data_IF_529942046812
#
_entry.id   IF_529942046812
#
_cell.length_a   1.000
_cell.length_b   1.000
_cell.length_c   1.000
_cell.angle_alpha   90.00
_cell.angle_beta   90.00
_cell.angle_gamma   90.00
#
_symmetry.space_group_name_H-M   'P 1'
#
loop_
_entity.id
_entity.type
_entity.pdbx_description
1 polymer ?
#
# COMPACT_ATOMS: atom_id res chain seq x y z
N UNK A 1 18.16 -3.60 -16.94
CA UNK A 1 17.46 -4.74 -17.58
C UNK A 1 16.41 -4.73 -18.41
N UNK A 2 15.57 -3.58 -18.66
CA UNK A 2 14.65 -3.51 -19.49
C UNK A 2 15.30 -3.17 -21.10
N UNK A 3 16.05 -2.58 -21.15
CA UNK A 3 16.72 -2.60 -22.45
C UNK A 3 17.71 -3.94 -22.60
N UNK A 4 18.07 -4.32 -22.08
CA UNK A 4 18.88 -5.67 -22.53
C UNK A 4 18.01 -6.97 -22.84
N UNK A 5 17.19 -7.13 -21.84
CA UNK A 5 16.09 -8.68 -21.85
C UNK A 5 15.16 -8.35 -22.79
N UNK A 6 14.60 -6.81 -22.98
CA UNK A 6 13.15 -6.72 -23.78
C UNK A 6 12.08 -7.05 -23.33
N UNK A 7 11.57 -7.18 -22.14
CA UNK A 7 10.67 -7.94 -21.84
C UNK A 7 9.27 -7.59 -22.44
N UNK A 8 8.24 -8.04 -22.40
CA UNK A 8 6.95 -7.89 -23.06
C UNK A 8 6.35 -6.61 -21.92
N UNK A 9 6.65 -7.04 -20.33
CA UNK A 9 5.93 -6.20 -19.70
C UNK A 9 6.99 -6.45 -18.24
N UNK A 10 7.36 -4.71 -18.09
CA UNK A 10 7.61 -4.81 -16.52
C UNK A 10 6.74 -4.61 -15.62
N UNK A 11 6.99 -5.41 -14.58
CA UNK A 11 6.10 -4.93 -13.35
C UNK A 11 6.61 -4.24 -12.15
N UNK A 12 6.33 -3.67 -11.29
CA UNK A 12 6.52 -3.07 -10.22
C UNK A 12 6.02 -2.45 -9.27
N UNK A 13 6.13 -2.52 -7.42
CA UNK A 13 5.34 -2.41 -6.65
C UNK A 13 5.59 -1.29 -6.40
N UNK A 14 4.76 0.17 -6.41
CA UNK A 14 4.92 1.45 -6.12
C UNK A 14 5.01 1.45 -4.22
N UNK A 15 4.25 1.02 -3.63
CA UNK A 15 3.96 1.28 -2.20
C UNK A 15 4.41 -0.37 -1.44
N UNK A 16 5.60 -0.86 -1.27
CA UNK A 16 5.89 -2.50 -0.20
C UNK A 16 5.64 -1.94 0.61
N UNK A 17 4.22 -2.79 1.66
CA UNK A 17 3.88 -3.10 2.99
C UNK A 17 4.68 -3.84 3.81
N UNK A 18 5.54 -4.64 2.97
CA UNK A 18 6.44 -5.47 3.82
C UNK A 18 7.64 -5.50 4.33
N UNK A 19 7.87 -3.90 3.62
CA UNK A 19 9.28 -3.29 4.01
C UNK A 19 9.03 -2.00 3.96
N UNK A 20 8.11 -1.43 4.03
CA UNK A 20 7.80 0.10 4.40
C UNK A 20 8.21 1.38 2.82
N UNK A 21 8.82 0.60 1.89
CA UNK A 21 9.53 1.06 1.29
C UNK A 21 8.59 1.82 -0.08
N UNK A 22 8.64 3.16 -0.73
CA UNK A 22 8.14 3.78 -1.71
C UNK A 22 8.70 3.60 -2.73
N UNK A 23 8.54 3.23 -3.74
CA UNK A 23 9.17 2.81 -4.88
C UNK A 23 9.20 4.22 -6.09
N UNK A 24 10.28 5.34 -6.08
CA UNK A 24 10.04 5.73 -7.37
C UNK A 24 9.50 5.47 -8.86
N UNK A 25 8.73 6.13 -9.40
CA UNK A 25 8.30 5.56 -10.75
C UNK A 25 8.86 6.33 -11.98
N UNK A 26 8.92 7.89 -11.66
CA UNK A 26 9.16 9.00 -12.59
C UNK A 26 10.02 8.14 -13.53
N UNK A 27 10.09 8.21 -15.22
CA UNK A 27 10.80 8.01 -15.68
C UNK A 27 10.73 6.62 -16.36
N UNK A 28 10.21 5.26 -15.51
CA UNK A 28 10.29 4.13 -16.18
C UNK A 28 9.49 4.38 -17.25
N UNK A 29 8.00 4.67 -16.95
CA UNK A 29 7.48 4.75 -18.63
C UNK A 29 7.81 5.22 -19.62
N UNK A 30 8.76 5.87 -19.81
CA UNK A 30 9.22 6.81 -21.01
C UNK A 30 10.45 5.71 -20.98
N UNK A 31 11.02 4.90 -20.54
CA UNK A 31 12.07 3.85 -20.37
C UNK A 31 11.65 2.93 -21.54
N UNK A 32 9.91 1.76 -20.71
CA UNK A 32 9.33 1.25 -20.98
C UNK A 32 9.01 1.43 -22.25
N UNK A 33 8.16 2.59 -22.65
CA UNK A 33 7.91 2.95 -24.51
C UNK A 33 9.11 2.68 -25.41
N UNK A 34 10.16 3.35 -24.84
CA UNK A 34 11.25 3.22 -25.75
C UNK A 34 11.54 2.43 -26.42
N UNK A 35 11.44 0.83 -25.17
CA UNK A 35 11.86 -0.49 -25.62
C UNK A 35 10.45 -1.51 -25.98
N UNK A 36 9.34 -0.93 -26.17
CA UNK A 36 8.34 -1.72 -26.62
C UNK A 36 7.54 -2.34 -25.23
N UNK A 37 7.77 -2.08 -24.21
CA UNK A 37 7.42 -2.83 -22.93
C UNK A 37 5.96 -1.95 -22.52
N UNK A 38 5.12 -2.81 -21.80
CA UNK A 38 4.13 -2.37 -20.98
C UNK A 38 4.68 -2.00 -19.75
N UNK A 39 4.19 -0.74 -19.22
CA UNK A 39 4.54 -1.07 -17.69
C UNK A 39 3.29 -1.17 -16.90
N UNK A 40 3.32 -2.08 -15.62
CA UNK A 40 2.23 -2.60 -15.18
C UNK A 40 2.93 -2.23 -13.12
N UNK A 41 1.74 -1.15 -12.50
CA UNK A 41 1.89 -0.83 -10.99
C UNK A 41 1.17 -1.65 -10.46
N UNK A 42 1.52 -2.07 -9.51
CA UNK A 42 0.84 -2.24 -8.49
C UNK A 42 0.81 -1.48 -7.24
N UNK A 43 -0.44 -0.96 -7.14
CA UNK A 43 -0.87 0.52 -6.38
C UNK A 43 -1.95 0.15 -5.06
N UNK A 44 -1.65 -1.20 -4.91
CA UNK A 44 -2.20 -1.69 -3.80
C UNK A 44 -2.25 -0.51 -2.52
N UNK A 45 -1.05 -0.23 -2.23
CA UNK A 45 -1.05 0.56 -0.85
C UNK A 45 -1.18 2.42 -1.36
N UNK A 46 -0.73 2.51 -2.65
CA UNK A 46 -0.85 3.88 -3.06
C UNK A 46 -1.91 4.56 -3.34
N UNK A 47 -2.61 3.91 -4.20
CA UNK A 47 -4.03 4.44 -4.75
C UNK A 47 -4.79 4.90 -3.55
N UNK A 48 -5.11 6.13 -3.66
CA UNK A 48 -6.39 7.10 -2.84
C UNK A 48 -5.50 7.64 -1.78
N UNK A 49 -4.04 7.41 -1.07
CA UNK A 49 -3.65 7.68 -0.23
C UNK A 49 -2.20 8.72 -0.75
N UNK A 50 -1.62 8.09 -1.87
CA UNK A 50 -0.48 8.83 -2.08
C UNK A 50 -0.61 9.43 -3.51
N UNK A 51 0.26 10.20 -4.12
CA UNK A 51 0.56 10.55 -5.12
C UNK A 51 0.74 9.63 -6.49
N UNK A 52 -0.19 9.59 -7.26
CA UNK A 52 0.05 8.13 -8.11
C UNK A 52 -0.73 8.66 -9.72
N UNK A 53 0.38 9.38 -10.63
CA UNK A 53 -0.08 9.90 -11.92
C UNK A 53 0.25 8.81 -12.98
N UNK A 54 -1.28 8.16 -12.91
CA UNK A 54 -0.78 7.19 -13.93
C UNK A 54 -0.08 7.73 -15.72
N UNK A 55 -1.30 8.82 -15.90
CA UNK A 55 -1.12 8.76 -17.47
C UNK A 55 0.06 9.54 -17.50
N UNK A 56 0.83 10.57 -16.61
CA UNK A 56 2.21 11.88 -16.73
C UNK A 56 3.32 10.72 -16.45
N UNK A 57 2.81 9.66 -15.95
CA UNK A 57 3.86 8.39 -15.61
C UNK A 57 4.06 7.55 -16.51
N UNK A 58 3.10 7.65 -17.40
CA UNK A 58 2.71 6.40 -18.50
C UNK A 58 2.81 5.00 -18.17
N UNK A 59 1.82 4.89 -17.26
CA UNK A 59 1.65 3.52 -16.85
C UNK A 59 0.71 2.85 -17.59
N UNK A 60 1.27 1.48 -18.58
CA UNK A 60 0.20 0.91 -19.31
C UNK A 60 -1.09 0.44 -18.07
N UNK A 61 -1.03 -0.26 -17.09
CA UNK A 61 -1.92 -1.31 -16.35
C UNK A 61 -1.18 -0.60 -15.18
N UNK A 62 -2.48 -0.36 -14.41
CA UNK A 62 -2.30 -0.18 -12.94
C UNK A 62 -3.49 -1.28 -11.94
N UNK A 63 -3.26 -1.66 -11.45
CA UNK A 63 -3.95 -2.20 -9.97
C UNK A 63 -4.36 -2.40 -8.69
N UNK A 64 -5.27 -2.17 -7.84
CA UNK A 64 -5.15 -1.67 -6.51
C UNK A 64 -6.41 -2.86 -5.65
N UNK A 65 -6.70 -2.11 -4.04
CA UNK A 65 -7.90 -2.94 -3.95
C UNK A 65 -8.31 -1.95 -2.63
N UNK A 66 -9.71 -2.34 -2.82
CA UNK A 66 -10.10 -1.61 -2.12
C UNK A 66 -10.25 -1.12 -0.22
N UNK A 67 -9.56 -2.41 0.49
CA UNK A 67 -9.10 -2.17 2.03
C UNK A 67 -8.13 -1.39 1.83
N UNK A 68 -7.35 -0.69 1.32
CA UNK A 68 -5.54 0.26 1.98
C UNK A 68 -6.40 1.78 1.66
N UNK A 69 -5.80 2.56 0.86
CA UNK A 69 -6.03 3.27 0.85
C UNK A 69 -7.62 3.97 0.79
N UNK A 70 -8.36 3.46 -0.02
CA UNK A 70 -9.61 3.59 -0.39
C UNK A 70 -11.04 3.39 1.23
N UNK A 71 -10.17 3.05 1.98
CA UNK A 71 -10.94 2.37 3.17
C UNK A 71 -12.12 1.94 3.33
N UNK A 72 -12.13 0.36 1.97
CA UNK A 72 -13.15 0.23 2.08
C UNK A 72 -13.51 -1.48 2.30
N UNK A 73 -13.87 -2.10 3.19
CA UNK A 73 -13.88 -3.49 3.07
C UNK A 73 -12.93 -4.16 1.47
N UNK A 74 -12.04 -4.99 2.14
CA UNK A 74 -11.78 -5.98 0.92
C UNK A 74 -12.89 -6.84 0.46
N UNK A 75 -12.35 -6.74 -1.04
CA UNK A 75 -13.32 -8.18 -2.08
C UNK A 75 -13.81 -7.23 -3.59
N UNK A 76 -13.04 -5.88 -3.36
CA UNK A 76 -12.99 -5.52 -5.23
C UNK A 76 -11.38 -4.86 -5.24
N UNK A 77 -10.92 -4.92 -6.44
CA UNK A 77 -9.84 -4.48 -6.82
C UNK A 77 -9.96 -3.58 -8.48
N UNK A 78 -9.95 -2.32 -7.70
CA UNK A 78 -9.46 -1.43 -9.19
C UNK A 78 -8.61 -1.75 -10.24
N UNK A 79 -9.19 -1.27 -11.43
CA UNK A 79 -8.20 -2.04 -12.67
C UNK A 79 -7.83 -1.01 -13.31
N UNK A 80 -6.65 -0.65 -13.92
CA UNK A 80 -6.48 0.02 -14.90
C UNK A 80 -6.33 -0.53 -16.37
N UNK A 81 -6.31 -0.22 -17.77
CA UNK A 81 -5.30 -0.40 -18.64
C UNK A 81 -5.77 1.03 -19.73
N UNK A 82 -4.53 1.01 -20.56
CA UNK A 82 -4.70 2.11 -21.36
C UNK A 82 -4.99 1.72 -22.63
N UNK A 83 -4.65 2.49 -24.09
CA UNK A 83 -4.72 1.49 -25.60
C UNK A 83 -3.61 1.00 -25.89
N UNK A 84 -2.46 1.10 -25.17
CA UNK A 84 -1.32 -0.01 -25.92
C UNK A 84 -1.68 -0.97 -24.94
N UNK A 85 -2.11 -1.36 -23.89
CA UNK A 85 -2.24 -2.91 -23.24
C UNK A 85 -3.27 -3.13 -23.76
N UNK A 86 -4.72 -2.19 -24.11
CA UNK A 86 -5.64 -3.03 -24.71
C UNK A 86 -5.58 -3.81 -26.47
N UNK A 87 -4.51 -2.77 -27.16
CA UNK A 87 -4.10 -3.44 -28.32
C UNK A 87 -3.28 -4.84 -27.92
N UNK A 88 -2.76 -5.13 -27.29
CA UNK A 88 -1.70 -5.91 -26.78
C UNK A 88 -2.34 -7.25 -26.33
N UNK A 89 -3.75 -6.94 -25.71
CA UNK A 89 -4.34 -7.76 -25.29
C UNK A 89 -5.54 -8.72 -26.46
N UNK A 90 -5.89 -7.64 -27.37
CA UNK A 90 -6.61 -8.11 -28.42
C UNK A 90 -6.06 -8.67 -29.43
N UNK A 91 -4.75 -8.41 -29.15
CA UNK A 91 -3.57 -9.15 -30.56
C UNK A 91 -3.31 -10.67 -30.01
N UNK A 92 -4.14 -11.07 -28.86
CA UNK A 92 -3.50 -12.19 -28.19
C UNK A 92 -4.49 -13.30 -29.03
N UNK A 93 -3.86 -14.20 -29.40
CA UNK A 93 -3.93 -15.55 -29.67
C UNK A 93 -4.20 -16.28 -29.08
N UNK A 94 -3.68 -16.75 -27.98
CA UNK A 94 -3.63 -17.84 -27.02
C UNK A 94 -5.11 -17.88 -26.09
N UNK A 95 -5.68 -18.83 -25.65
CA UNK A 95 -6.60 -18.47 -24.71
C UNK A 95 -6.39 -18.65 -23.20
N UNK A 96 -6.79 -17.47 -22.16
CA UNK A 96 -6.38 -17.25 -21.21
C UNK A 96 -7.33 -18.23 -20.18
N UNK A 97 -6.23 -18.42 -19.41
CA UNK A 97 -6.19 -20.10 -18.81
C UNK A 97 -6.82 -19.81 -17.58
N UNK A 98 -7.28 -18.69 -16.91
CA UNK A 98 -8.29 -17.98 -15.99
C UNK A 98 -9.69 -17.31 -16.39
N UNK A 99 -10.96 -17.96 -16.66
CA UNK A 99 -12.24 -17.64 -17.46
C UNK A 99 -12.07 -16.38 -16.06
N UNK A 100 -12.38 -16.53 -14.78
CA UNK A 100 -12.31 -15.29 -13.91
C UNK A 100 -12.11 -13.65 -13.77
N UNK A 101 -10.30 -14.16 -14.58
CA UNK A 101 -9.82 -12.83 -14.67
C UNK A 101 -9.26 -13.03 -16.45
N UNK A 102 -9.90 -13.51 -17.33
CA UNK A 102 -9.79 -12.97 -18.84
C UNK A 102 -10.69 -11.16 -18.92
N UNK A 103 -9.71 -10.51 -19.10
CA UNK A 103 -9.97 -8.85 -19.28
C UNK A 103 -10.94 -8.97 -20.82
N UNK A 104 -11.00 -9.97 -21.48
CA UNK A 104 -11.12 -9.55 -22.61
C UNK A 104 -12.90 -9.79 -22.69
N UNK A 105 -13.56 -10.86 -21.65
CA UNK A 105 -14.92 -11.23 -21.22
C UNK A 105 -15.28 -10.27 -19.97
N UNK A 106 -14.36 -9.76 -19.23
CA UNK A 106 -14.82 -8.41 -18.72
C UNK A 106 -14.99 -7.13 -19.19
N UNK A 107 -14.56 -6.69 -20.11
CA UNK A 107 -15.05 -5.71 -20.94
C UNK A 107 -16.29 -5.99 -21.44
N UNK A 108 -16.83 -7.05 -22.09
CA UNK A 108 -17.86 -7.45 -22.62
C UNK A 108 -19.11 -7.26 -21.51
N UNK A 109 -18.64 -7.35 -20.73
CA UNK A 109 -19.67 -8.08 -19.31
C UNK A 109 -19.62 -6.22 -18.59
N UNK A 110 -18.56 -5.76 -18.50
CA UNK A 110 -18.66 -3.97 -18.05
C UNK A 110 -19.12 -3.12 -19.52
N UNK A 111 -18.76 -3.46 -20.43
CA UNK A 111 -18.30 -2.35 -21.82
C UNK A 111 -20.30 -2.25 -22.25
N UNK A 112 -20.56 -2.23 -23.45
CA UNK A 112 -21.33 -1.92 -24.16
C UNK A 112 -22.51 -3.49 -24.34
N UNK A 113 -21.57 -3.84 -24.78
CA UNK A 113 -22.38 -5.38 -25.00
C UNK A 113 -23.46 -6.17 -23.80
N UNK A 114 -22.99 -5.81 -22.66
CA UNK A 114 -23.56 -6.61 -21.04
C UNK A 114 -23.58 -7.93 -21.50
N UNK A 115 -22.74 -8.30 -21.63
CA UNK A 115 -22.69 -9.94 -21.86
C UNK A 115 -22.17 -10.57 -19.98
N UNK A 116 -23.18 -11.02 -19.82
CA UNK A 116 -22.97 -11.43 -18.50
C UNK A 116 -21.71 -12.75 -18.34
N UNK A 117 -21.10 -12.10 -16.86
CA UNK A 117 -20.00 -12.95 -16.76
C UNK A 117 -20.07 -13.59 -15.25
N UNK A 118 -20.04 -12.71 -14.55
CA UNK A 118 -20.23 -13.11 -13.14
C UNK A 118 -21.26 -13.04 -12.24
N UNK A 119 -21.55 -12.82 -11.12
CA UNK A 119 -22.30 -12.01 -10.14
C UNK A 119 -21.36 -10.76 -9.71
N UNK A 120 -21.29 -9.74 -9.71
CA UNK A 120 -20.78 -8.45 -8.93
C UNK A 120 -20.76 -8.65 -7.30
N UNK A 121 -20.00 -8.39 -6.50
CA UNK A 121 -20.41 -8.27 -5.23
C UNK A 121 -20.72 -6.93 -5.15
N UNK A 122 -22.47 -6.70 -5.09
CA UNK A 122 -22.79 -5.73 -4.89
C UNK A 122 -22.71 -4.86 -3.86
N UNK A 123 -22.74 -5.16 -2.45
CA UNK A 123 -22.53 -4.99 -1.09
C UNK A 123 -21.14 -4.25 -1.24
N UNK A 124 -20.09 -4.43 -2.11
CA UNK A 124 -18.78 -4.03 -2.03
C UNK A 124 -18.67 -3.09 -2.89
N UNK A 125 -19.77 -3.40 -3.82
CA UNK A 125 -19.94 -1.81 -4.90
C UNK A 125 -20.60 -0.75 -4.25
N UNK A 126 -21.28 -0.37 -3.46
CA UNK A 126 -21.52 0.27 -2.54
C UNK A 126 -21.02 1.11 -1.42
N UNK A 127 -19.94 -0.27 -1.00
CA UNK A 127 -19.11 0.28 -0.26
C UNK A 127 -17.61 0.96 -0.87
N UNK A 128 -17.24 0.31 -2.15
CA UNK A 128 -16.69 1.50 -3.01
C UNK A 128 -17.04 2.67 -3.54
N UNK A 129 -18.33 2.58 -3.58
CA UNK A 129 -18.99 4.21 -3.84
C UNK A 129 -18.81 4.80 -2.86
N UNK A 130 -18.99 4.46 -1.45
CA UNK A 130 -18.92 5.39 -0.28
C UNK A 130 -17.28 5.88 -0.45
N UNK A 131 -16.91 5.21 0.01
CA UNK A 131 -15.47 5.60 -0.02
C UNK A 131 -14.59 6.61 -1.17
N UNK A 132 -14.90 6.57 -2.35
CA UNK A 132 -14.62 6.93 -3.58
C UNK A 132 -15.56 8.46 -3.45
N UNK A 133 -16.71 8.79 -2.71
CA UNK A 133 -17.27 9.62 -2.27
C UNK A 133 -16.90 10.67 -1.01
N UNK A 134 -16.27 10.42 0.07
CA UNK A 134 -15.40 10.15 0.61
C UNK A 134 -13.96 11.13 0.49
N UNK A 135 -13.47 10.06 -0.23
CA UNK A 135 -12.05 11.06 -1.39
C UNK A 135 -12.56 12.10 -1.96
N UNK A 136 -13.71 12.12 -2.83
CA UNK A 136 -13.32 13.26 -3.59
C UNK A 136 -14.49 14.46 -2.59
N UNK A 137 -14.80 14.51 -1.54
CA UNK A 137 -15.28 15.62 -0.40
C UNK A 137 -13.70 15.87 0.27
N UNK A 138 -13.34 15.52 0.17
CA UNK A 138 -11.59 15.51 1.06
C UNK A 138 -10.94 16.04 -0.05
N UNK A 139 -10.67 15.46 -1.02
CA UNK A 139 -10.05 16.05 -2.15
C UNK A 139 -8.70 15.14 -2.24
N UNK A 140 -8.12 14.29 -3.33
CA UNK A 140 -7.04 13.59 -3.70
C UNK A 140 -5.88 14.39 -2.95
N UNK A 141 -5.24 15.41 -3.43
CA UNK A 141 -4.48 16.22 -2.72
C UNK A 141 -4.36 16.47 -1.02
N UNK A 142 -5.52 17.05 -0.69
CA UNK A 142 -5.67 17.11 0.73
C UNK A 142 -5.04 15.64 1.48
N UNK A 143 -5.86 14.29 0.75
CA UNK A 143 -5.54 13.33 1.64
C UNK A 143 -3.92 12.48 1.46
N UNK A 144 -3.56 12.93 0.17
CA UNK A 144 -1.56 12.67 0.36
C UNK A 144 -1.19 13.65 1.09
N UNK A 145 -1.13 14.87 1.17
CA UNK A 145 -0.56 15.83 2.52
C UNK A 145 -0.94 15.72 3.59
N UNK A 146 -2.41 15.05 3.77
CA UNK A 146 -2.94 14.04 5.30
C UNK A 146 -2.01 13.05 5.77
N UNK A 147 -1.93 12.04 4.69
CA UNK A 147 -0.77 11.04 4.87
C UNK A 147 0.30 11.20 5.15
N UNK A 148 1.30 12.32 4.23
CA UNK A 148 2.42 12.62 4.92
C UNK A 148 2.85 13.11 5.72
N UNK A 149 1.97 14.41 6.39
CA UNK A 149 2.03 14.97 7.56
C UNK A 149 1.77 13.87 8.53
N UNK A 150 1.44 13.25 8.44
CA UNK A 150 1.06 12.33 9.66
C UNK A 150 2.11 11.13 9.79
N UNK A 151 2.90 10.95 8.17
CA UNK A 151 3.66 9.99 8.37
C UNK A 151 5.11 10.61 9.04
N UNK A 152 5.59 11.99 8.15
CA UNK A 152 6.19 12.59 9.14
C UNK A 152 6.24 12.91 10.75
N UNK A 153 4.96 12.83 11.28
CA UNK A 153 4.98 13.49 12.16
C UNK A 153 5.25 11.97 13.23
N UNK A 154 4.81 10.63 12.49
CA UNK A 154 5.22 9.71 13.22
C UNK A 154 6.52 9.05 13.34
N UNK A 155 7.18 9.34 12.00
CA UNK A 155 8.47 8.99 11.83
C UNK A 155 9.27 10.14 13.23
N UNK A 156 9.27 11.00 13.13
CA UNK A 156 10.20 12.39 13.85
C UNK A 156 9.10 11.88 15.47
N UNK A 157 8.56 11.28 15.69
CA UNK A 157 7.72 11.16 17.29
C UNK A 157 8.95 9.52 17.56
N UNK A 158 8.62 8.64 16.76
CA UNK A 158 9.51 7.77 16.79
C UNK A 158 10.88 7.29 17.02
N UNK A 159 11.35 8.35 16.49
CA UNK A 159 13.21 9.20 16.50
C UNK A 159 13.36 9.63 17.72
N UNK A 160 11.97 10.45 18.02
CA UNK A 160 12.51 11.09 19.72
C UNK A 160 12.45 10.26 20.50
N UNK A 161 11.74 8.95 20.65
CA UNK A 161 11.77 8.12 21.42
C UNK A 161 13.30 7.26 21.30
N UNK A 162 14.24 7.70 20.74
CA UNK A 162 15.30 6.54 20.41
C UNK A 162 15.12 5.38 19.41
N UNK A 163 13.66 5.25 18.84
CA UNK A 163 13.48 4.09 17.99
C UNK A 163 14.02 4.47 16.30
N UNK A 164 14.99 2.93 15.96
CA UNK A 164 15.52 3.25 14.35
C UNK A 164 14.37 3.27 13.72
N UNK A 165 13.97 3.99 12.22
CA UNK A 165 13.45 3.49 11.12
C UNK A 165 14.30 2.15 10.54
N UNK A 166 13.12 1.40 9.79
CA UNK A 166 14.07 0.65 9.15
C UNK A 166 14.40 1.00 7.51
N UNK A 167 13.65 2.08 6.95
CA UNK A 167 14.02 2.55 5.49
C UNK A 167 14.30 3.67 5.61
N UNK A 168 15.28 4.06 4.70
CA UNK A 168 15.93 5.19 4.48
C UNK A 168 14.75 6.32 4.22
N UNK A 169 15.48 7.75 4.29
CA UNK A 169 14.36 8.91 4.83
C UNK A 169 13.91 9.16 3.32
N UNK A 170 14.59 8.91 2.51
CA UNK A 170 14.09 9.16 0.90
C UNK A 170 13.35 8.57 0.60
N UNK A 171 13.01 7.23 0.66
CA UNK A 171 12.74 5.74 0.21
C UNK A 171 11.55 5.27 1.20
N UNK A 172 10.96 6.00 2.38
CA UNK A 172 9.82 5.84 3.48
C UNK A 172 8.58 6.12 2.86
N UNK A 173 7.69 4.99 2.83
CA UNK A 173 6.50 4.75 3.01
C UNK A 173 5.36 6.26 3.50
N UNK A 174 4.91 6.72 3.39
CA UNK A 174 3.75 7.58 4.33
C UNK A 174 2.42 6.52 5.17
N UNK A 175 2.00 5.99 4.18
CA UNK A 175 1.11 4.90 4.24
C UNK A 175 1.40 3.79 5.18
N UNK A 176 2.88 3.20 5.37
CA UNK A 176 3.48 2.49 6.48
C UNK A 176 4.45 2.30 6.94
N UNK A 177 4.46 2.61 8.23
CA UNK A 177 6.06 2.94 8.69
C UNK A 177 6.75 1.12 8.91
N UNK A 178 7.99 0.90 8.97
CA UNK A 178 9.22 -0.24 9.87
C UNK A 178 9.65 0.18 10.21
N UNK A 179 9.80 -0.19 11.88
CA UNK A 179 10.17 0.41 12.52
C UNK A 179 11.04 -0.62 13.58
N UNK A 180 12.51 -0.62 13.40
CA UNK A 180 13.69 -1.72 14.67
C UNK A 180 12.70 -1.93 16.01
N UNK A 181 12.71 -3.08 16.08
CA UNK A 181 12.60 -3.07 17.33
C UNK A 181 13.65 -3.47 18.38
N UNK A 182 13.54 -2.82 19.31
CA UNK A 182 14.88 -2.53 19.96
C UNK A 182 15.47 -4.01 20.87
N UNK A 183 16.57 -4.47 20.40
CA UNK A 183 17.24 -5.59 20.64
C UNK A 183 16.67 -6.12 22.54
N UNK A 184 16.64 -5.01 23.43
CA UNK A 184 16.34 -5.39 24.90
C UNK A 184 14.66 -5.54 24.80
N UNK A 185 13.68 -5.66 23.73
CA UNK A 185 12.09 -5.39 24.00
C UNK A 185 11.58 -6.63 23.45
N UNK A 186 10.75 -7.52 24.29
CA UNK A 186 10.27 -8.51 23.70
C UNK A 186 8.85 -7.91 22.92
N UNK A 187 9.17 -8.02 21.59
CA UNK A 187 8.27 -7.16 20.70
C UNK A 187 7.12 -7.76 20.18
N UNK A 188 6.75 -9.16 20.23
CA UNK A 188 5.61 -9.96 20.41
C UNK A 188 4.68 -9.70 21.47
N UNK A 189 5.48 -9.82 22.83
CA UNK A 189 4.64 -9.56 24.32
C UNK A 189 3.87 -7.61 24.04
N UNK A 190 4.89 -6.61 23.97
CA UNK A 190 4.48 -5.66 23.75
C UNK A 190 3.08 -5.11 22.58
N UNK A 191 3.24 -5.96 21.05
CA UNK A 191 2.45 -6.10 20.35
C UNK A 191 0.52 -6.51 20.70
N UNK A 192 1.06 -7.60 21.44
CA UNK A 192 -0.02 -8.41 22.15
C UNK A 192 -0.44 -7.29 23.11
N UNK A 193 0.02 -6.81 24.43
CA UNK A 193 0.08 -5.28 25.33
C UNK A 193 -1.21 -4.39 24.58
N UNK A 194 -0.56 -3.96 23.64
CA UNK A 194 -1.35 -2.55 22.70
C UNK A 194 -2.90 -3.52 22.42
N UNK A 195 -2.88 -4.11 21.39
CA UNK A 195 -3.63 -4.99 21.45
C UNK A 195 -4.87 -5.34 22.46
N UNK A 196 -4.15 -5.60 23.19
CA UNK A 196 -5.50 -6.59 24.65
C UNK A 196 -5.61 -5.13 25.11
N UNK A 197 -4.66 -4.39 25.62
CA UNK A 197 -5.02 -3.00 26.76
C UNK A 197 -5.41 -1.56 26.34
N UNK A 198 -5.60 -1.59 24.78
CA UNK A 198 -5.28 -0.41 24.30
C UNK A 198 -6.44 -0.47 22.80
N UNK A 199 -6.35 -1.55 22.41
CA UNK A 199 -7.11 -2.17 21.11
C UNK A 199 -6.34 -1.07 19.45
N UNK A 200 -5.04 -1.18 19.88
CA UNK A 200 -4.59 -0.75 19.09
C UNK A 200 -3.57 -2.31 18.11
N UNK A 201 -3.81 -2.28 16.79
CA UNK A 201 -3.19 -3.53 16.60
C UNK A 201 -1.86 -2.61 15.72
N UNK A 202 -0.36 -3.42 15.69
CA UNK A 202 0.39 -2.95 14.98
C UNK A 202 0.79 -4.50 14.50
N UNK A 203 1.19 -4.49 13.03
CA UNK A 203 2.30 -5.64 12.26
C UNK A 203 3.70 -6.03 12.83
N UNK A 204 3.36 -7.49 12.82
CA UNK A 204 5.10 -8.05 13.08
C UNK A 204 5.67 -7.55 11.71
N UNK A 205 6.63 -7.82 11.38
CA UNK A 205 7.73 -7.96 10.21
C UNK A 205 7.19 -9.17 9.44
N UNK A 206 7.77 -8.71 7.74
CA UNK A 206 7.17 -10.45 7.03
C UNK A 206 8.67 -10.83 6.53
N UNK A 207 8.32 -12.22 6.50
CA UNK A 207 9.82 -12.78 5.71
C UNK A 207 11.03 -12.84 6.71
N UNK A 208 12.39 -12.30 6.20
CA UNK A 208 13.31 -11.75 6.56
C UNK A 208 13.30 -10.78 8.06
N UNK A 209 12.06 -10.24 8.05
CA UNK A 209 12.03 -8.99 8.98
C UNK A 209 11.55 -9.58 9.70
N UNK A 210 10.56 -10.70 9.55
CA UNK A 210 10.21 -11.17 10.87
C UNK A 210 10.81 -10.96 12.37
N UNK A 211 10.18 -10.80 13.17
CA UNK A 211 10.81 -10.46 14.89
C UNK A 211 11.47 -9.31 14.95
N UNK A 212 11.68 -8.27 13.81
CA UNK A 212 13.03 -7.80 14.10
C UNK A 212 12.40 -6.39 13.78
N UNK A 213 11.59 -6.22 12.95
CA UNK A 213 10.42 -4.77 12.86
C UNK A 213 9.28 -5.03 13.20
N UNK A 214 8.68 -3.67 13.60
CA UNK A 214 7.48 -3.50 13.81
C UNK A 214 6.67 -2.70 12.48
N UNK A 215 5.19 -3.18 12.04
CA UNK A 215 4.99 -2.36 10.76
C UNK A 215 3.41 -1.88 11.14
N UNK A 216 3.67 0.23 11.04
CA UNK A 216 2.96 0.55 11.75
C UNK A 216 1.86 1.03 10.08
N UNK A 217 0.64 0.84 10.50
CA UNK A 217 0.07 0.86 8.84
C UNK A 217 -0.74 2.32 9.57
N UNK A 218 -0.69 3.71 8.28
CA UNK A 218 -1.36 5.03 8.81
C UNK A 218 -2.20 4.83 7.31
N UNK A 219 -3.21 4.15 6.86
CA UNK A 219 -4.00 4.59 5.53
C UNK A 219 -5.64 4.98 5.55
N UNK A 220 -5.87 5.22 4.72
CA UNK A 220 -6.92 6.26 4.41
C UNK A 220 -7.55 6.35 5.97
N UNK A 221 -8.53 6.48 6.10
CA UNK A 221 -9.81 6.98 7.67
C UNK A 221 -8.04 6.63 8.65
N UNK A 222 -7.40 5.68 9.03
CA UNK A 222 -6.51 5.60 10.14
C UNK A 222 -5.36 6.39 10.11
N UNK A 223 -5.23 7.15 9.19
CA UNK A 223 -4.27 8.08 9.06
C UNK A 223 -4.45 9.00 9.77
N UNK A 224 -4.76 9.48 10.69
CA UNK A 224 -5.02 10.32 11.52
C UNK A 224 -3.92 11.28 12.57
N UNK A 225 -3.79 12.49 13.13
CA UNK A 225 -3.07 13.08 14.06
C UNK A 225 -3.57 12.50 15.56
N UNK A 226 -4.70 12.43 15.69
CA UNK A 226 -5.22 11.93 17.10
C UNK A 226 -4.65 10.09 17.47
N UNK A 227 -4.89 9.45 15.78
CA UNK A 227 -4.09 8.19 16.22
C UNK A 227 -2.24 7.88 16.73
N UNK A 228 -1.82 9.03 15.65
CA UNK A 228 -0.25 9.18 16.03
C UNK A 228 -0.47 9.42 17.00
N UNK A 229 -0.51 10.42 17.75
CA UNK A 229 -0.66 11.02 18.98
C UNK A 229 -0.84 10.07 20.56
N UNK A 230 -1.99 9.32 19.95
CA UNK A 230 -1.95 7.94 20.78
C UNK A 230 -0.92 7.05 20.73
N UNK A 231 -0.60 6.49 19.43
CA UNK A 231 0.10 5.56 19.46
C UNK A 231 1.25 5.79 19.93
N UNK A 232 2.15 7.28 19.49
CA UNK A 232 3.34 8.02 20.20
C UNK A 232 3.59 7.77 21.90
N UNK A 233 2.39 8.18 22.20
CA UNK A 233 2.09 8.28 23.50
C UNK A 233 2.35 6.67 24.69
N UNK A 234 1.95 5.59 23.95
CA UNK A 234 2.12 4.94 24.04
C UNK A 234 3.17 3.87 24.04
N UNK A 235 4.16 4.14 22.81
CA UNK A 235 5.68 3.95 23.05
C UNK A 235 6.06 4.37 23.71
N UNK A 236 5.92 5.75 24.61
CA UNK A 236 6.65 6.34 25.80
C UNK A 236 6.49 5.42 26.98
N UNK A 237 5.06 5.83 26.94
CA UNK A 237 4.96 5.05 28.63
C UNK A 237 5.20 3.46 28.54
N UNK A 238 4.47 2.86 27.97
CA UNK A 238 4.33 1.19 27.64
C UNK A 238 5.60 0.37 27.32
N UNK A 239 6.47 1.44 26.28
CA UNK A 239 7.51 0.55 26.16
C UNK A 239 8.61 -0.69 27.29
N UNK A 240 8.85 0.62 27.93
CA UNK A 240 9.73 0.37 28.77
C UNK A 240 9.42 -0.87 30.08
N UNK A 241 7.86 -1.35 30.08
CA UNK A 241 7.66 -2.22 30.39
C UNK A 241 8.09 -3.63 30.26
N UNK A 242 8.64 -3.50 29.07
CA UNK A 242 9.08 -5.27 27.95
C UNK A 242 10.25 -5.16 27.53
N UNK A 243 11.15 -4.58 28.69
CA UNK A 243 12.53 -4.76 28.14
C UNK A 243 12.97 -5.94 29.12
N UNK A 244 13.72 -6.89 28.17
CA UNK A 244 14.34 -8.74 28.72
C UNK A 244 15.10 -8.28 29.54
N UNK A 245 15.78 -6.74 29.87
CA UNK A 245 17.14 -6.66 30.72
C UNK A 245 16.23 -5.99 31.61
N UNK A 246 16.62 -7.33 32.78
CA UNK A 246 15.91 -6.77 34.45
C UNK A 246 16.22 -5.84 35.16
N UNK A 247 15.63 -4.60 35.33
CA UNK A 247 16.59 -3.41 36.33
C UNK A 247 17.00 -4.24 37.87
N UNK A 248 17.17 -5.32 37.93
CA UNK A 248 17.10 -5.75 39.67
C UNK A 248 19.06 -6.40 39.83
N UNK A 249 19.55 -5.80 38.65
CA UNK A 249 21.09 -6.12 38.58
C UNK A 249 21.85 -4.82 38.75
N UNK A 250 21.75 -4.29 39.57
CA UNK A 250 23.00 -2.99 40.28
C UNK A 250 21.78 -2.29 41.13
#
# INVERSE_FOLDING_TARGET
EIETKKPVIFAIVHAETSTGVLQPLEGIGDLCRKNNCLFLVDAVTSLGALELFIDDWKIDLAYSCSQKGLSCPPGLSPFTMNKRAEDKLSARTSKVPNWYLDLSLLNRYWGSDRVYHHTAPVNMNFAIREGLRLIANEGLENIWRRHNSNAIKLWKGLESLGMELHVASEFRLPTLTTVKIPPAVDGEAFRNHLLKNFGIEIGNGLGALSGKVWRIGLMGFNSSEENVDRLLNLFDTELKKFSIFDSSSF
#
